data_IF_265030549432
#
_entry.id   IF_265030549432
#
_cell.length_a   1.000
_cell.length_b   1.000
_cell.length_c   1.000
_cell.angle_alpha   90.00
_cell.angle_beta   90.00
_cell.angle_gamma   90.00
#
_symmetry.space_group_name_H-M   'P 1'
#
loop_
_entity.id
_entity.type
_entity.pdbx_description
1 polymer ?
#
# COMPACT_ATOMS: atom_id res chain seq x y z
N UNK A 1 1.43 13.07 61.38
CA UNK A 1 2.42 12.45 60.45
C UNK A 1 3.61 12.77 59.76
N UNK A 2 4.28 11.36 59.80
CA UNK A 2 5.82 11.76 59.88
C UNK A 2 6.04 11.77 58.46
N UNK A 3 6.08 12.86 57.82
CA UNK A 3 6.32 13.55 56.39
C UNK A 3 7.44 12.58 55.61
N UNK A 4 8.33 12.85 56.59
CA UNK A 4 9.50 12.38 56.39
C UNK A 4 9.78 10.76 55.66
N UNK A 5 9.06 10.08 56.17
CA UNK A 5 8.75 8.60 55.67
C UNK A 5 8.10 8.51 54.61
N UNK A 6 6.39 9.04 54.68
CA UNK A 6 6.01 9.41 53.46
C UNK A 6 6.78 9.86 52.18
N UNK A 7 8.00 10.71 52.33
CA UNK A 7 8.83 11.03 50.88
C UNK A 7 9.70 9.93 50.61
N UNK A 8 10.03 8.95 51.67
CA UNK A 8 11.08 7.98 51.34
C UNK A 8 10.16 6.93 50.64
N UNK A 9 8.97 6.71 51.11
CA UNK A 9 8.05 5.50 50.54
C UNK A 9 8.04 6.05 48.91
N UNK A 10 7.53 7.07 48.84
CA UNK A 10 7.20 7.87 47.75
C UNK A 10 8.26 7.70 46.57
N UNK A 11 9.31 8.13 47.22
CA UNK A 11 10.64 7.88 46.49
C UNK A 11 11.11 6.40 45.96
N UNK A 12 11.03 5.80 46.80
CA UNK A 12 11.00 3.65 46.67
C UNK A 12 10.22 3.33 45.13
N UNK A 13 8.79 3.98 45.65
CA UNK A 13 7.97 3.71 44.60
C UNK A 13 8.02 4.06 43.32
N UNK A 14 8.50 4.75 43.01
CA UNK A 14 9.03 5.32 41.85
C UNK A 14 10.24 4.85 41.02
N UNK A 15 11.46 3.97 41.64
CA UNK A 15 12.17 3.72 41.79
C UNK A 15 12.03 2.03 40.24
N UNK A 16 11.01 1.46 40.24
CA UNK A 16 10.11 0.14 38.97
C UNK A 16 10.30 0.76 37.58
N UNK A 17 10.05 2.34 37.38
CA UNK A 17 9.61 3.25 36.44
C UNK A 17 10.46 3.08 35.19
N UNK A 18 11.89 2.80 35.43
CA UNK A 18 12.99 3.03 34.74
C UNK A 18 13.49 1.45 34.23
N UNK A 19 12.55 0.46 34.33
CA UNK A 19 13.40 -1.39 34.22
C UNK A 19 12.85 -1.15 32.98
N UNK A 20 13.57 -0.66 31.74
CA UNK A 20 13.67 -1.25 30.54
C UNK A 20 14.03 -2.91 29.53
N UNK A 21 13.21 -3.79 29.72
CA UNK A 21 13.79 -4.94 29.49
C UNK A 21 14.75 -4.90 28.31
N UNK A 22 15.98 -5.54 28.11
CA UNK A 22 16.33 -5.85 26.57
C UNK A 22 16.58 -6.71 26.25
N UNK A 23 16.38 -7.38 24.96
CA UNK A 23 16.12 -8.78 24.48
C UNK A 23 18.09 -8.96 24.19
N UNK A 24 18.17 -10.26 24.06
CA UNK A 24 19.53 -10.90 23.75
C UNK A 24 20.91 -10.64 24.52
N UNK A 25 20.74 -9.94 25.88
CA UNK A 25 22.03 -9.28 26.33
C UNK A 25 22.78 -10.76 26.92
N UNK A 26 22.22 -11.90 27.08
CA UNK A 26 22.83 -12.85 27.83
C UNK A 26 23.59 -13.32 27.00
N UNK A 27 22.94 -13.62 25.51
CA UNK A 27 23.57 -14.88 24.24
C UNK A 27 24.00 -14.43 23.05
N UNK A 28 24.44 -12.14 22.91
CA UNK A 28 24.89 -11.94 21.94
C UNK A 28 26.66 -12.11 22.27
N UNK A 29 27.02 -12.72 20.88
CA UNK A 29 28.51 -12.56 20.66
C UNK A 29 29.18 -11.22 20.16
N UNK A 30 28.44 -10.32 19.57
CA UNK A 30 29.04 -9.28 19.04
C UNK A 30 27.49 -7.73 19.68
N UNK A 31 27.85 -6.79 19.81
CA UNK A 31 27.19 -5.66 20.66
C UNK A 31 26.03 -5.17 19.29
N UNK A 32 26.43 -5.81 18.38
CA UNK A 32 25.08 -5.29 17.18
C UNK A 32 23.93 -6.32 16.90
N UNK A 33 24.18 -7.46 17.52
CA UNK A 33 23.16 -8.66 18.37
C UNK A 33 22.27 -8.08 19.10
N UNK A 34 22.62 -7.27 20.00
CA UNK A 34 21.88 -7.09 21.53
C UNK A 34 20.47 -6.22 21.21
N UNK A 35 19.13 -6.29 21.58
CA UNK A 35 17.95 -5.74 21.27
C UNK A 35 17.28 -6.57 20.00
N UNK A 36 17.83 -7.11 19.44
CA UNK A 36 17.25 -8.36 18.12
C UNK A 36 16.82 -9.63 18.96
N UNK A 37 15.85 -9.86 18.19
CA UNK A 37 15.17 -11.79 18.57
C UNK A 37 16.44 -12.82 18.07
N UNK A 38 16.59 -13.50 18.83
CA UNK A 38 17.56 -14.83 18.05
C UNK A 38 16.37 -15.72 17.35
N UNK A 39 17.17 -16.58 16.32
CA UNK A 39 16.58 -17.25 15.54
C UNK A 39 15.45 -17.97 16.00
N UNK A 40 15.93 -18.88 16.85
CA UNK A 40 15.00 -19.89 17.57
C UNK A 40 13.68 -19.18 18.21
N UNK A 41 13.80 -18.09 18.37
CA UNK A 41 12.85 -17.05 19.05
C UNK A 41 11.69 -16.46 17.51
N UNK A 42 11.98 -16.21 16.66
CA UNK A 42 12.06 -15.85 15.61
C UNK A 42 11.13 -16.83 14.69
N UNK A 43 11.40 -18.08 14.73
CA UNK A 43 10.63 -19.19 14.51
C UNK A 43 9.64 -19.82 15.91
N UNK A 44 9.88 -19.17 16.70
CA UNK A 44 8.83 -20.12 17.87
C UNK A 44 7.70 -18.68 17.73
N UNK A 45 7.73 -17.43 17.40
CA UNK A 45 7.10 -16.27 17.06
C UNK A 45 6.35 -16.79 15.74
N UNK A 46 5.04 -17.11 16.07
CA UNK A 46 3.94 -17.15 14.59
C UNK A 46 3.30 -16.12 14.41
N UNK A 47 4.13 -14.65 14.03
CA UNK A 47 3.31 -13.48 14.37
C UNK A 47 2.22 -13.56 12.83
N UNK A 48 2.32 -14.51 11.99
CA UNK A 48 1.61 -14.37 10.81
C UNK A 48 0.25 -14.94 10.99
N UNK A 49 -0.94 -14.10 10.80
CA UNK A 49 -2.06 -15.17 11.07
C UNK A 49 -1.98 -16.18 10.24
N UNK A 50 -2.59 -17.02 11.33
CA UNK A 50 -3.07 -18.07 10.59
C UNK A 50 -3.75 -18.38 9.19
N UNK A 51 -3.27 -19.15 7.74
CA UNK A 51 -3.53 -19.55 6.79
C UNK A 51 -4.98 -19.65 6.91
N UNK A 52 -5.45 -19.59 5.96
CA UNK A 52 -7.18 -19.93 5.58
C UNK A 52 -7.27 -21.44 5.20
N UNK A 53 -8.21 -21.65 6.02
CA UNK A 53 -8.64 -23.85 5.45
C UNK A 53 -8.91 -23.35 4.34
N UNK A 54 -8.85 -24.54 3.61
CA UNK A 54 -9.79 -24.38 2.42
C UNK A 54 -10.70 -24.91 2.84
N UNK A 55 -11.76 -23.82 1.65
CA UNK A 55 -13.22 -24.20 1.96
C UNK A 55 -13.87 -24.75 0.46
N UNK A 56 -14.73 -25.22 0.34
CA UNK A 56 -15.30 -25.65 -0.45
C UNK A 56 -17.05 -24.87 -0.97
N UNK A 57 -16.93 -24.75 -1.89
CA UNK A 57 -17.87 -23.65 -2.60
C UNK A 57 -19.48 -23.80 -1.42
N UNK A 58 -19.47 -25.59 -1.29
CA UNK A 58 -20.82 -26.21 -0.43
C UNK A 58 -20.79 -25.24 1.15
N UNK A 59 -19.40 -24.71 1.45
CA UNK A 59 -19.41 -24.10 2.61
C UNK A 59 -19.65 -22.73 2.73
N UNK A 60 -19.76 -22.44 1.67
CA UNK A 60 -20.12 -20.55 1.56
C UNK A 60 -21.07 -20.46 1.75
N UNK A 61 -21.59 -20.19 2.95
CA UNK A 61 -23.21 -19.61 3.35
C UNK A 61 -23.27 -18.52 3.04
N UNK A 62 -22.89 -17.73 2.50
CA UNK A 62 -22.96 -16.24 1.70
C UNK A 62 -21.67 -15.33 1.13
N UNK A 63 -22.25 -14.70 0.08
CA UNK A 63 -20.74 -13.96 -0.74
C UNK A 63 -21.54 -12.42 -0.69
N UNK A 64 -21.08 -11.55 -1.39
CA UNK A 64 -21.21 -10.67 -1.57
C UNK A 64 -20.14 -9.77 -2.56
N UNK A 65 -20.59 -9.40 -3.59
CA UNK A 65 -19.73 -8.50 -4.56
C UNK A 65 -20.16 -7.29 -3.93
N UNK A 66 -18.99 -6.14 -3.90
CA UNK A 66 -19.11 -4.78 -3.32
C UNK A 66 -18.86 -3.78 -4.58
N UNK A 67 -19.57 -3.32 -5.31
CA UNK A 67 -18.61 -2.19 -6.30
C UNK A 67 -18.87 -0.89 -5.26
N UNK A 68 -17.67 -0.47 -5.84
CA UNK A 68 -17.60 1.21 -5.35
C UNK A 68 -17.04 2.27 -6.25
N UNK A 69 -17.46 3.24 -6.71
CA UNK A 69 -16.89 4.32 -7.24
C UNK A 69 -16.14 5.50 -6.93
N UNK A 70 -15.04 5.51 -7.28
CA UNK A 70 -13.86 6.30 -6.42
C UNK A 70 -14.47 7.59 -7.14
N UNK A 71 -14.28 8.56 -6.50
CA UNK A 71 -14.62 9.59 -6.77
C UNK A 71 -13.27 10.39 -6.42
N UNK A 72 -12.92 10.79 -7.56
CA UNK A 72 -11.21 11.39 -7.69
C UNK A 72 -11.40 12.63 -7.44
N UNK A 73 -12.40 13.48 -7.31
CA UNK A 73 -12.42 15.10 -7.07
C UNK A 73 -12.62 15.05 -5.22
N UNK A 74 -12.98 13.86 -4.65
CA UNK A 74 -13.04 14.02 -3.11
C UNK A 74 -11.15 13.78 -3.13
N UNK A 75 -11.09 14.96 -1.80
CA UNK A 75 -9.46 15.63 -1.36
C UNK A 75 -8.63 13.88 -0.51
N UNK A 76 -9.40 12.87 -0.54
CA UNK A 76 -8.72 11.20 -0.08
C UNK A 76 -8.24 10.83 -0.88
N UNK A 77 -8.97 11.26 -2.35
CA UNK A 77 -8.68 10.63 -3.67
C UNK A 77 -7.98 11.07 -4.79
N UNK A 78 -7.13 12.37 -4.25
CA UNK A 78 -5.88 13.34 -4.64
C UNK A 78 -4.48 12.36 -5.07
N UNK A 79 -4.08 11.50 -4.10
CA UNK A 79 -3.17 10.75 -4.72
C UNK A 79 -3.34 9.61 -5.71
N UNK A 80 -4.67 9.11 -5.92
CA UNK A 80 -4.73 8.74 -7.13
C UNK A 80 -4.73 9.28 -8.66
N UNK A 81 -5.45 10.36 -8.34
CA UNK A 81 -5.80 11.50 -9.11
C UNK A 81 -4.33 12.19 -10.04
N UNK A 82 -3.81 12.60 -8.85
CA UNK A 82 -2.26 13.55 -9.48
C UNK A 82 -0.92 12.66 -9.15
N UNK A 83 -0.02 12.86 -10.13
CA UNK A 83 0.15 14.05 -10.86
C UNK A 83 -0.34 14.26 -12.52
N UNK A 84 -1.24 15.04 -13.00
CA UNK A 84 -1.31 15.14 -14.50
C UNK A 84 -0.11 15.26 -15.53
N UNK A 85 0.66 15.31 -14.97
CA UNK A 85 1.93 15.48 -16.17
C UNK A 85 2.98 14.74 -15.13
N UNK A 86 3.69 13.90 -16.15
CA UNK A 86 4.96 12.96 -15.26
C UNK A 86 6.40 13.40 -16.51
N UNK A 87 6.23 14.83 -16.61
CA UNK A 87 7.42 14.85 -17.73
C UNK A 87 8.59 15.43 -16.64
N UNK A 88 8.20 16.02 -15.73
CA UNK A 88 8.95 16.55 -14.10
C UNK A 88 8.88 15.75 -13.26
N UNK A 89 8.35 14.29 -12.70
CA UNK A 89 7.90 13.66 -11.81
C UNK A 89 8.67 12.61 -11.71
N UNK A 90 9.56 12.23 -10.69
CA UNK A 90 10.14 11.41 -10.70
C UNK A 90 8.87 9.58 -10.48
N UNK A 91 9.66 8.46 -10.66
CA UNK A 91 9.20 6.85 -11.20
C UNK A 91 8.12 6.45 -9.77
N UNK A 92 8.43 7.36 -8.69
CA UNK A 92 7.82 7.09 -7.56
C UNK A 92 6.38 7.80 -7.01
N UNK A 93 5.93 8.56 -7.85
CA UNK A 93 4.86 9.48 -8.02
C UNK A 93 4.08 9.32 -9.45
N UNK A 94 3.16 8.54 -9.44
CA UNK A 94 2.44 8.49 -10.65
C UNK A 94 0.74 8.34 -10.13
N UNK A 95 -0.42 8.86 -11.08
CA UNK A 95 -1.79 8.63 -11.01
C UNK A 95 -1.86 7.42 -11.63
N UNK A 96 -3.22 6.74 -10.76
CA UNK A 96 -3.61 5.38 -11.18
C UNK A 96 -3.91 5.28 -12.84
N UNK A 97 -4.22 6.44 -13.11
CA UNK A 97 -4.68 6.30 -14.64
C UNK A 97 -2.78 5.98 -15.23
N UNK A 98 -1.94 6.76 -15.11
CA UNK A 98 -0.96 6.39 -15.52
C UNK A 98 -0.40 4.65 -15.54
N UNK A 99 -0.50 4.59 -13.94
CA UNK A 99 0.17 3.20 -13.87
C UNK A 99 -0.86 2.39 -14.44
N UNK A 100 -2.50 2.07 -14.49
CA UNK A 100 -2.92 1.23 -15.63
C UNK A 100 -2.72 1.35 -16.91
N UNK A 101 -2.28 3.09 -17.57
CA UNK A 101 -2.01 2.86 -18.82
C UNK A 101 -0.59 2.14 -19.33
N UNK A 102 0.13 2.23 -18.57
CA UNK A 102 1.53 1.95 -18.27
C UNK A 102 1.42 -0.03 -18.52
N UNK A 103 0.51 -0.52 -17.54
CA UNK A 103 0.81 -2.03 -17.76
C UNK A 103 -0.32 -2.33 -18.50
N UNK A 104 -1.64 -1.54 -19.55
CA UNK A 104 -1.60 -2.56 -20.08
C UNK A 104 -1.19 -2.22 -21.39
N UNK A 105 0.20 -1.21 -21.44
CA UNK A 105 0.91 -1.26 -23.01
C UNK A 105 1.90 -2.54 -22.97
N UNK A 106 3.00 -2.62 -21.60
CA UNK A 106 3.38 -3.56 -21.04
C UNK A 106 2.63 -4.75 -21.43
N UNK A 107 1.57 -5.21 -21.61
CA UNK A 107 0.86 -6.25 -21.37
C UNK A 107 1.05 -6.87 -20.17
N UNK A 108 1.14 -6.20 -19.20
CA UNK A 108 0.44 -6.96 -17.66
C UNK A 108 -0.69 -6.94 -17.13
N UNK A 109 -1.78 -5.86 -17.93
CA UNK A 109 -2.74 -6.00 -17.89
C UNK A 109 -3.15 -6.34 -19.44
N UNK A 110 -4.02 -8.11 -19.36
CA UNK A 110 -4.13 -8.37 -20.67
C UNK A 110 -5.79 -8.24 -20.82
N UNK A 111 -6.45 -8.47 -19.27
CA UNK A 111 -8.00 -8.10 -19.81
C UNK A 111 -8.14 -7.39 -19.54
N UNK A 112 -8.87 -5.99 -20.39
CA UNK A 112 -9.46 -5.02 -20.69
C UNK A 112 -10.85 -5.00 -21.42
N UNK A 113 -11.99 -4.76 -20.42
CA UNK A 113 -13.19 -4.45 -21.62
C UNK A 113 -13.69 -3.28 -21.61
N UNK A 114 -14.66 -3.51 -22.45
CA UNK A 114 -15.85 -2.53 -23.09
C UNK A 114 -16.74 -1.57 -22.39
N UNK A 115 -17.41 -3.06 -21.44
CA UNK A 115 -18.67 -2.38 -20.11
C UNK A 115 -17.90 -3.17 -18.72
N UNK A 116 -18.95 -2.55 -17.96
CA UNK A 116 -18.49 -2.86 -16.51
C UNK A 116 -19.25 -4.74 -16.41
N UNK A 117 -20.10 -4.60 -17.31
CA UNK A 117 -20.41 -6.37 -17.60
C UNK A 117 -19.27 -7.42 -18.08
N UNK A 118 -18.42 -7.30 -18.76
CA UNK A 118 -16.96 -7.79 -18.89
C UNK A 118 -17.01 -8.75 -19.76
N UNK A 119 -18.04 -8.48 -20.59
CA UNK A 119 -19.06 -9.33 -21.57
C UNK A 119 -17.37 -9.31 -23.23
N UNK A 120 -17.38 -8.60 -23.12
CA UNK A 120 -16.14 -8.35 -24.70
C UNK A 120 -14.72 -7.72 -24.55
N UNK A 121 -13.13 -8.40 -24.64
CA UNK A 121 -12.42 -7.53 -24.32
C UNK A 121 -11.61 -7.14 -25.55
N UNK A 122 -11.21 -6.01 -25.06
CA UNK A 122 -10.48 -5.11 -25.44
C UNK A 122 -9.06 -5.16 -25.92
N UNK A 123 -8.47 -4.86 -27.74
CA UNK A 123 -7.25 -5.04 -27.69
C UNK A 123 -6.37 -3.53 -27.29
N UNK A 124 -5.13 -3.83 -27.15
CA UNK A 124 -4.62 -1.86 -26.84
C UNK A 124 -4.52 -1.20 -28.22
N UNK A 125 -4.69 -1.82 -29.44
CA UNK A 125 -4.92 -1.10 -30.74
C UNK A 125 -6.43 -0.60 -30.96
N UNK A 126 -7.41 -1.15 -29.77
CA UNK A 126 -8.25 -0.34 -30.04
C UNK A 126 -8.50 0.84 -29.43
N UNK A 127 -8.52 1.16 -28.36
CA UNK A 127 -7.83 2.03 -26.97
C UNK A 127 -7.11 3.02 -27.84
N UNK A 128 -5.99 3.15 -28.73
CA UNK A 128 -5.48 4.13 -28.78
C UNK A 128 -6.17 5.38 -29.86
N UNK A 129 -7.01 4.76 -30.65
CA UNK A 129 -7.72 6.32 -31.23
C UNK A 129 -8.52 7.00 -30.11
N UNK A 130 -8.61 6.34 -29.22
CA UNK A 130 -9.57 6.76 -28.06
C UNK A 130 -9.20 7.73 -27.01
N UNK A 131 -7.58 7.65 -27.04
CA UNK A 131 -6.59 8.07 -26.38
C UNK A 131 -6.04 9.16 -26.54
N UNK A 132 -6.28 9.26 -28.49
CA UNK A 132 -5.43 10.62 -28.76
C UNK A 132 -6.49 11.90 -28.63
N UNK A 133 -5.70 13.10 -27.97
CA UNK A 133 -6.47 14.35 -27.96
C UNK A 133 -5.60 15.18 -29.20
N UNK A 134 -5.99 15.56 -30.55
CA UNK A 134 -5.85 16.43 -31.15
C UNK A 134 -5.77 18.02 -30.55
N UNK A 135 -4.57 18.41 -30.17
CA UNK A 135 -4.49 19.70 -29.84
C UNK A 135 -4.39 20.57 -30.84
N UNK A 136 -3.69 20.38 -32.09
CA UNK A 136 -3.21 21.30 -33.07
C UNK A 136 -4.41 22.01 -33.53
N UNK A 137 -4.49 23.55 -34.15
CA UNK A 137 -5.42 24.00 -34.67
C UNK A 137 -5.29 23.92 -36.40
N UNK A 138 -6.28 24.03 -37.27
CA UNK A 138 -5.86 24.09 -38.66
C UNK A 138 -4.55 24.60 -39.11
N UNK A 139 -4.55 25.89 -38.68
CA UNK A 139 -3.60 26.98 -38.60
C UNK A 139 -2.19 26.79 -38.29
N UNK A 140 -2.65 26.00 -37.32
CA UNK A 140 -0.74 25.56 -36.64
C UNK A 140 -0.38 24.24 -37.66
N UNK A 141 -1.22 23.41 -37.97
CA UNK A 141 -0.91 22.69 -39.00
C UNK A 141 -0.32 22.79 -40.46
N UNK A 142 -0.64 24.00 -41.06
CA UNK A 142 -0.38 24.59 -42.12
C UNK A 142 0.90 25.40 -41.82
N UNK A 143 1.27 25.93 -40.52
CA UNK A 143 2.82 26.58 -39.98
C UNK A 143 3.67 25.44 -40.04
N UNK A 144 3.41 24.39 -40.00
CA UNK A 144 4.54 23.16 -39.95
C UNK A 144 4.89 22.79 -40.96
N UNK A 145 3.80 22.64 -42.17
CA UNK A 145 4.35 22.23 -43.38
C UNK A 145 4.28 23.55 -44.08
#
# INVERSE_FOLDING_TARGET
>A
MNWKNVIIVAAVSCLPISMVAQANILNAKKPEEIGKKTAAQVAADNDQPLPYGYVDDRDILWSKTIWEVVDLDERVNFPLYYPLDTINIGSDRRSLYDVLMKNIKNGNLEDVYVDSYFTEKRKFSDLEATLTKIDTTDLGYEQIN
#
